data_IF_587905024809
#
_entry.id   IF_587905024809
#
_cell.length_a   1.000
_cell.length_b   1.000
_cell.length_c   1.000
_cell.angle_alpha   90.00
_cell.angle_beta   90.00
_cell.angle_gamma   90.00
#
_symmetry.space_group_name_H-M   'P 1'
#
loop_
_entity.id
_entity.type
_entity.pdbx_description
1 polymer ?
#
# COMPACT_ATOMS: atom_id res chain seq x y z
N UNK A 1 9.24 23.35 -36.80
CA UNK A 1 8.99 23.44 -35.35
C UNK A 1 9.03 21.91 -34.81
N UNK A 2 9.49 21.60 -34.58
CA UNK A 2 10.04 20.12 -34.77
C UNK A 2 9.02 19.41 -33.06
N UNK A 3 8.42 18.15 -32.72
CA UNK A 3 7.80 17.86 -31.89
C UNK A 3 8.99 17.88 -30.54
N UNK A 4 8.74 18.58 -29.33
CA UNK A 4 9.11 18.89 -28.08
C UNK A 4 8.64 17.33 -27.67
N UNK A 5 9.83 16.24 -27.32
CA UNK A 5 9.78 14.84 -26.79
C UNK A 5 9.93 15.45 -25.37
N UNK A 6 8.41 15.20 -25.29
CA UNK A 6 8.41 14.83 -22.95
C UNK A 6 9.58 14.07 -22.67
N UNK A 7 10.12 14.02 -21.85
CA UNK A 7 11.23 13.31 -21.49
C UNK A 7 10.50 11.90 -21.18
N UNK A 8 10.78 10.90 -20.70
CA UNK A 8 10.47 10.17 -20.26
C UNK A 8 10.14 10.09 -18.74
N UNK A 9 9.18 10.10 -18.44
CA UNK A 9 8.83 10.39 -16.50
C UNK A 9 9.44 9.12 -16.01
N UNK A 10 10.67 8.85 -15.42
CA UNK A 10 11.27 7.53 -14.84
C UNK A 10 10.41 7.61 -13.21
N UNK A 11 9.20 7.02 -13.78
CA UNK A 11 8.54 6.89 -12.41
C UNK A 11 9.00 5.74 -11.28
N UNK A 12 9.46 6.35 -10.43
CA UNK A 12 9.22 5.65 -8.74
C UNK A 12 8.17 5.43 -8.81
N UNK A 13 7.95 3.54 -8.50
CA UNK A 13 6.52 3.37 -7.73
C UNK A 13 6.54 3.12 -6.59
N UNK A 14 5.90 4.71 -5.72
CA UNK A 14 5.58 4.62 -4.67
C UNK A 14 4.29 4.22 -4.19
N UNK A 15 4.12 3.23 -3.03
CA UNK A 15 2.53 3.31 -2.43
C UNK A 15 3.34 4.09 -0.64
N UNK A 16 1.57 4.57 -0.23
CA UNK A 16 1.65 4.68 1.22
C UNK A 16 0.78 3.64 1.72
N UNK A 17 1.27 3.33 2.93
CA UNK A 17 0.84 2.36 3.43
C UNK A 17 0.09 2.96 4.96
N UNK A 18 -0.79 2.86 4.56
CA UNK A 18 -2.32 3.54 5.77
C UNK A 18 -2.79 2.52 6.64
N UNK A 19 -2.79 1.92 8.15
CA UNK A 19 -3.44 1.45 8.82
C UNK A 19 -4.13 1.94 9.79
N UNK A 20 -5.51 1.77 10.15
CA UNK A 20 -5.87 3.07 11.33
C UNK A 20 -6.31 2.14 12.01
N UNK A 21 -6.32 2.02 13.51
CA UNK A 21 -7.34 1.38 14.30
C UNK A 21 -8.60 2.40 15.10
N UNK A 22 -9.47 2.00 15.57
CA UNK A 22 -9.73 2.82 16.56
C UNK A 22 -9.84 2.67 17.95
N UNK A 23 -9.41 4.17 18.53
CA UNK A 23 -9.30 4.82 19.99
C UNK A 23 -10.33 4.19 20.93
N UNK A 24 -10.43 3.80 22.04
CA UNK A 24 -11.26 3.33 22.81
C UNK A 24 -12.75 3.40 22.88
N UNK A 25 -13.06 1.97 22.93
CA UNK A 25 -14.51 1.71 22.71
C UNK A 25 -13.61 -0.04 23.29
N UNK A 26 -14.76 -0.50 24.44
CA UNK A 26 -14.79 -2.12 24.56
C UNK A 26 -15.00 -2.60 23.50
N UNK A 27 -13.74 -3.30 22.78
CA UNK A 27 -13.91 -4.52 21.63
C UNK A 27 -14.96 -5.24 22.17
N UNK A 28 -15.20 -5.91 22.95
CA UNK A 28 -16.87 -6.22 23.78
C UNK A 28 -18.24 -5.80 23.08
N UNK A 29 -18.49 -4.69 23.21
CA UNK A 29 -19.44 -4.11 23.07
C UNK A 29 -19.45 -4.13 21.38
N UNK A 30 -19.37 -3.48 20.51
CA UNK A 30 -19.04 -3.46 19.17
C UNK A 30 -19.37 -4.82 18.67
N UNK A 31 -18.16 -5.86 18.89
CA UNK A 31 -18.64 -7.13 18.91
C UNK A 31 -19.22 -8.09 19.10
N UNK A 32 -20.44 -7.19 19.55
CA UNK A 32 -21.26 -8.19 20.77
C UNK A 32 -23.13 -7.68 19.94
N UNK A 33 -22.86 -6.42 19.45
CA UNK A 33 -23.99 -6.27 18.78
C UNK A 33 -23.75 -6.54 17.23
N UNK A 34 -22.95 -7.34 16.45
CA UNK A 34 -22.69 -7.69 15.14
C UNK A 34 -22.83 -9.40 15.30
N UNK A 35 -23.04 -9.99 16.48
CA UNK A 35 -22.64 -11.65 16.59
C UNK A 35 -24.11 -12.08 16.56
N UNK A 36 -25.04 -11.55 16.56
CA UNK A 36 -26.22 -11.42 16.86
C UNK A 36 -27.33 -11.82 15.26
N UNK A 37 -26.55 -10.80 14.42
CA UNK A 37 -26.52 -10.84 12.82
C UNK A 37 -26.33 -12.03 12.09
N UNK A 38 -25.02 -12.71 12.37
CA UNK A 38 -24.39 -13.77 11.92
C UNK A 38 -24.75 -15.05 12.24
N UNK A 39 -25.80 -15.12 13.34
CA UNK A 39 -25.72 -16.50 13.48
C UNK A 39 -27.21 -17.33 12.84
N UNK A 40 -27.66 -16.48 11.54
CA UNK A 40 -28.35 -16.96 10.69
C UNK A 40 -28.14 -17.43 9.30
N UNK A 41 -27.01 -17.57 9.26
CA UNK A 41 -26.03 -17.99 8.20
C UNK A 41 -25.06 -19.02 8.34
N UNK A 42 -25.69 -20.39 9.01
CA UNK A 42 -25.07 -21.64 8.95
C UNK A 42 -25.04 -22.24 8.00
N UNK A 43 -23.89 -22.66 7.14
CA UNK A 43 -23.97 -24.29 6.22
C UNK A 43 -23.21 -23.64 5.08
N UNK A 44 -21.95 -24.15 4.67
CA UNK A 44 -21.28 -24.56 3.85
C UNK A 44 -20.29 -25.30 4.77
N UNK A 45 -20.23 -27.01 4.57
CA UNK A 45 -19.01 -27.84 4.73
C UNK A 45 -17.93 -27.65 4.34
N UNK A 46 -16.87 -28.30 4.53
CA UNK A 46 -15.14 -28.05 4.49
C UNK A 46 -14.82 -28.44 2.64
N UNK A 47 -14.21 -27.54 2.06
CA UNK A 47 -13.22 -27.83 1.07
C UNK A 47 -11.61 -28.32 1.14
N UNK A 48 -11.09 -29.70 1.18
CA UNK A 48 -9.58 -29.72 1.70
C UNK A 48 -8.91 -29.02 -0.13
N UNK A 49 -7.83 -28.22 0.06
CA UNK A 49 -7.52 -27.88 -0.89
C UNK A 49 -6.28 -28.87 -1.54
N UNK A 50 -6.62 -29.47 -2.70
CA UNK A 50 -5.75 -30.03 -3.26
C UNK A 50 -4.40 -29.54 -4.46
N UNK A 51 -3.30 -29.22 -3.93
CA UNK A 51 -2.56 -28.74 -4.72
C UNK A 51 -2.21 -29.44 -6.11
N UNK A 52 -2.88 -28.80 -6.71
CA UNK A 52 -2.42 -28.74 -7.99
C UNK A 52 -1.86 -27.61 -8.77
N UNK A 53 -0.39 -27.88 -9.20
CA UNK A 53 0.69 -26.92 -10.03
C UNK A 53 -0.33 -26.85 -11.55
N UNK A 54 -1.33 -26.06 -10.78
CA UNK A 54 -2.23 -25.18 -12.40
C UNK A 54 -1.58 -23.59 -12.36
N UNK A 55 -0.77 -23.12 -13.65
CA UNK A 55 -0.58 -21.76 -13.90
C UNK A 55 -1.50 -20.51 -13.20
N UNK A 56 -1.58 -20.46 -12.51
CA UNK A 56 -2.34 -19.35 -11.49
C UNK A 56 -1.87 -17.94 -12.37
N UNK A 57 -3.43 -17.80 -13.19
CA UNK A 57 -3.78 -16.48 -14.03
C UNK A 57 -3.59 -15.55 -12.73
N UNK A 58 -2.73 -14.79 -13.04
CA UNK A 58 -2.25 -13.11 -11.97
C UNK A 58 -3.12 -12.40 -12.95
N UNK A 59 -4.49 -11.96 -12.43
CA UNK A 59 -5.97 -11.64 -13.29
C UNK A 59 -5.98 -10.65 -12.41
N UNK A 60 -5.95 -9.54 -13.27
CA UNK A 60 -6.15 -8.46 -12.52
C UNK A 60 -7.47 -7.82 -11.95
N UNK A 61 -7.73 -7.70 -10.91
CA UNK A 61 -9.11 -7.37 -10.25
C UNK A 61 -10.39 -6.73 -11.16
N UNK A 62 -11.28 -7.56 -11.63
CA UNK A 62 -12.34 -7.19 -12.16
C UNK A 62 -13.15 -6.02 -11.82
N UNK A 63 -13.46 -5.22 -12.33
CA UNK A 63 -14.29 -3.86 -11.90
C UNK A 63 -15.49 -4.12 -10.80
N UNK A 64 -15.89 -4.96 -10.62
CA UNK A 64 -16.88 -5.42 -9.40
C UNK A 64 -15.99 -4.98 -8.28
N UNK A 65 -14.50 -4.96 -8.02
CA UNK A 65 -14.19 -4.90 -6.80
C UNK A 65 -13.45 -2.89 -6.76
N UNK A 66 -13.99 -2.25 -8.16
CA UNK A 66 -13.45 -1.31 -7.82
C UNK A 66 -14.66 0.04 -7.83
N UNK A 67 -14.38 0.96 -6.77
CA UNK A 67 -15.90 1.64 -6.37
C UNK A 67 -15.50 3.02 -5.93
N UNK A 68 -16.09 4.04 -6.16
CA UNK A 68 -16.29 5.66 -6.13
C UNK A 68 -16.45 5.39 -4.10
N UNK A 69 -14.90 6.23 -3.38
CA UNK A 69 -15.23 6.19 -1.85
C UNK A 69 -16.23 6.77 -1.35
N UNK A 70 -17.52 7.21 -2.29
CA UNK A 70 -18.74 7.78 -1.62
C UNK A 70 -19.63 6.22 -1.74
N UNK A 71 -19.59 5.56 -2.05
CA UNK A 71 -20.44 4.38 -2.30
C UNK A 71 -20.26 3.12 -1.13
N UNK A 72 -20.03 3.86 0.10
CA UNK A 72 -20.08 3.24 1.27
C UNK A 72 -21.18 1.92 1.25
N UNK A 73 -22.29 1.82 0.60
CA UNK A 73 -23.36 0.94 0.65
C UNK A 73 -22.60 -0.33 0.12
N UNK A 74 -22.08 0.35 -1.45
CA UNK A 74 -21.66 -1.30 -2.27
C UNK A 74 -19.71 -1.53 -1.70
N UNK A 75 -19.34 -0.54 -1.28
CA UNK A 75 -17.86 -0.80 -1.32
C UNK A 75 -18.06 -1.74 0.23
N UNK A 76 -18.27 -1.34 1.05
CA UNK A 76 -18.22 -1.79 2.82
C UNK A 76 -18.38 -3.51 2.89
N UNK A 77 -19.88 -4.01 2.13
CA UNK A 77 -20.27 -5.00 1.76
C UNK A 77 -19.45 -6.01 0.73
N UNK A 78 -18.57 -5.52 -0.35
CA UNK A 78 -17.60 -6.21 -0.52
C UNK A 78 -16.16 -6.62 -0.16
N UNK A 79 -16.23 -5.62 0.48
CA UNK A 79 -14.76 -5.68 1.60
C UNK A 79 -15.08 -6.72 2.64
N UNK A 80 -16.21 -6.88 2.84
CA UNK A 80 -16.93 -7.94 4.31
C UNK A 80 -16.96 -9.11 3.51
N UNK A 81 -16.95 -9.48 2.72
CA UNK A 81 -17.37 -10.68 1.69
C UNK A 81 -16.02 -11.77 0.51
N UNK A 82 -15.38 -10.16 0.47
CA UNK A 82 -14.07 -10.83 0.17
C UNK A 82 -12.75 -10.26 0.93
N UNK A 83 -12.64 -9.71 1.44
CA UNK A 83 -11.63 -8.98 2.46
C UNK A 83 -10.93 -8.45 1.33
N UNK A 84 -10.91 -7.50 0.46
CA UNK A 84 -10.54 -7.09 -0.74
C UNK A 84 -11.17 -5.90 -1.21
N UNK A 85 -11.16 -4.63 -1.34
CA UNK A 85 -11.67 -3.64 -1.74
C UNK A 85 -10.97 -2.50 -2.38
N UNK A 86 -10.97 -1.80 -3.98
CA UNK A 86 -10.38 -0.96 -4.67
C UNK A 86 -11.55 0.17 -4.61
N UNK A 87 -10.46 1.11 -3.69
CA UNK A 87 -11.22 2.63 -3.51
C UNK A 87 -10.63 3.83 -4.93
N UNK A 88 -11.29 4.03 -5.52
CA UNK A 88 -11.02 4.86 -6.66
C UNK A 88 -10.61 6.38 -6.30
N UNK A 89 -9.84 7.24 -7.23
CA UNK A 89 -9.46 8.15 -6.86
C UNK A 89 -9.50 8.65 -5.48
N UNK A 90 -8.90 7.94 -4.46
CA UNK A 90 -8.51 7.91 -2.58
C UNK A 90 -7.86 9.32 -2.73
N UNK A 91 -7.11 10.21 -4.00
CA UNK A 91 -6.11 11.28 -3.83
C UNK A 91 -6.56 11.77 -4.67
N UNK A 92 -6.40 13.40 -5.04
CA UNK A 92 -6.82 13.87 -6.09
C UNK A 92 -5.87 13.98 -6.72
N UNK A 93 -5.49 14.28 -8.28
CA UNK A 93 -3.85 14.41 -9.09
C UNK A 93 -3.08 15.33 -8.35
N UNK A 94 -3.86 16.57 -7.88
CA UNK A 94 -2.87 17.72 -7.61
C UNK A 94 -2.13 16.77 -5.85
N UNK A 95 -2.79 16.07 -5.02
CA UNK A 95 -2.26 15.33 -3.85
C UNK A 95 -1.19 14.23 -4.34
N UNK A 96 -1.53 13.51 -5.30
CA UNK A 96 -0.72 12.33 -5.77
C UNK A 96 0.71 13.34 -6.19
N UNK A 97 0.54 14.37 -7.01
CA UNK A 97 1.99 15.75 -7.55
C UNK A 97 2.33 15.72 -6.17
N UNK A 98 1.43 16.23 -5.03
CA UNK A 98 2.16 16.38 -3.63
C UNK A 98 3.23 15.37 -2.73
N UNK A 99 2.25 14.34 -2.70
CA UNK A 99 2.91 13.21 -2.03
C UNK A 99 3.69 13.23 -2.49
N UNK A 100 4.14 12.29 -4.09
CA UNK A 100 5.33 12.18 -5.00
C UNK A 100 6.92 13.30 -4.32
N UNK A 101 6.32 14.55 -4.85
CA UNK A 101 7.34 15.36 -4.53
C UNK A 101 7.73 15.22 -3.22
N UNK A 102 7.03 15.24 -1.91
CA UNK A 102 7.37 15.05 -1.15
C UNK A 102 8.13 14.15 -0.43
N UNK A 103 7.85 13.02 -1.17
CA UNK A 103 8.57 11.48 -0.96
C UNK A 103 10.19 11.69 -1.57
N UNK A 104 10.20 12.45 -2.69
CA UNK A 104 11.72 12.42 -3.47
C UNK A 104 12.58 13.64 -2.39
N UNK A 105 11.63 15.30 -1.85
CA UNK A 105 12.35 15.89 -0.83
C UNK A 105 12.74 14.74 0.56
N UNK A 106 11.93 13.60 0.82
CA UNK A 106 12.51 13.00 2.17
C UNK A 106 13.56 12.23 1.70
N UNK A 107 13.63 11.37 0.34
CA UNK A 107 14.53 10.75 -0.07
C UNK A 107 16.21 11.41 -0.63
N UNK A 108 15.58 12.85 -1.00
CA UNK A 108 17.34 13.91 -0.95
C UNK A 108 17.84 14.42 -0.10
N UNK A 109 16.59 14.56 1.40
CA UNK A 109 16.88 14.89 2.25
C UNK A 109 18.00 14.72 3.16
N UNK A 110 18.00 13.34 3.41
CA UNK A 110 18.59 12.63 4.43
C UNK A 110 20.13 11.77 4.15
N UNK A 111 20.54 12.47 2.99
CA UNK A 111 22.03 12.40 2.49
C UNK A 111 22.78 13.40 2.93
N UNK A 112 21.55 14.43 2.74
CA UNK A 112 22.97 15.00 2.82
C UNK A 112 23.77 16.06 4.05
N UNK A 113 23.71 15.39 5.44
CA UNK A 113 24.84 15.32 6.32
C UNK A 113 26.22 14.42 6.26
N UNK A 114 25.96 13.66 5.03
CA UNK A 114 27.49 12.87 4.94
C UNK A 114 27.63 13.07 3.01
N UNK A 115 28.52 14.24 2.66
CA UNK A 115 29.17 14.42 1.65
C UNK A 115 29.30 13.36 0.85
N UNK A 116 28.57 13.36 -0.39
CA UNK A 116 28.91 11.93 -1.38
C UNK A 116 27.36 10.57 -1.17
N UNK A 117 26.39 11.17 -0.05
CA UNK A 117 25.48 9.68 -0.35
C UNK A 117 24.25 9.99 -0.12
N UNK A 118 23.89 11.50 -1.25
CA UNK A 118 22.31 11.73 -1.36
C UNK A 118 21.67 11.07 -2.34
N UNK A 119 20.49 10.40 -2.52
CA UNK A 119 19.97 10.01 -3.34
C UNK A 119 19.27 11.51 -4.41
N UNK A 120 19.76 11.20 -6.06
CA UNK A 120 19.13 12.07 -6.66
C UNK A 120 18.16 11.75 -7.71
N UNK A 121 17.00 12.60 -8.06
CA UNK A 121 15.69 11.95 -8.63
C UNK A 121 16.62 11.97 -10.03
N UNK A 122 17.19 12.72 -10.61
CA UNK A 122 17.20 12.75 -12.23
C UNK A 122 18.26 12.13 -11.68
N UNK A 123 19.02 11.20 -11.22
CA UNK A 123 20.22 10.50 -11.63
C UNK A 123 19.88 8.59 -11.03
N UNK A 124 19.51 7.96 -11.65
CA UNK A 124 19.38 7.07 -11.26
C UNK A 124 20.45 6.11 -10.52
N UNK A 125 21.67 6.12 -11.05
CA UNK A 125 22.52 5.48 -10.71
C UNK A 125 22.66 6.05 -9.16
N UNK A 126 23.08 6.72 -8.49
CA UNK A 126 22.67 6.76 -6.98
C UNK A 126 21.41 6.38 -6.12
N UNK A 127 20.53 5.53 -6.58
CA UNK A 127 19.48 4.92 -6.29
C UNK A 127 19.61 3.31 -5.77
N UNK A 128 20.96 3.39 -5.28
CA UNK A 128 21.99 2.31 -4.96
C UNK A 128 21.51 1.89 -3.01
N UNK A 129 21.49 0.45 -3.04
CA UNK A 129 21.25 0.40 -1.27
C UNK A 129 23.02 -0.25 -0.65
N UNK A 130 23.70 -1.21 -2.11
CA UNK A 130 24.63 -1.53 -0.93
C UNK A 130 25.62 -0.27 -0.19
N UNK A 131 25.50 0.83 -0.88
CA UNK A 131 26.24 2.15 -0.14
C UNK A 131 25.26 3.12 0.68
N UNK A 132 24.31 2.44 1.18
CA UNK A 132 23.39 2.99 2.11
C UNK A 132 22.37 4.30 1.30
N UNK A 133 22.55 5.08 0.15
CA UNK A 133 21.87 6.17 -0.56
C UNK A 133 20.46 5.94 -0.56
N UNK A 134 19.81 4.56 -1.17
CA UNK A 134 18.27 4.44 -0.77
C UNK A 134 17.82 3.63 -0.10
N UNK A 135 16.92 3.81 0.92
CA UNK A 135 16.62 3.35 2.42
C UNK A 135 15.95 2.60 1.86
N UNK A 136 16.64 1.29 2.80
CA UNK A 136 16.64 0.04 3.14
C UNK A 136 15.79 -0.57 4.25
N UNK A 137 14.85 -1.30 4.12
CA UNK A 137 14.32 -1.84 5.91
C UNK A 137 15.20 -3.38 5.83
N UNK A 138 14.68 -4.08 4.82
CA UNK A 138 15.22 -5.93 4.72
C UNK A 138 15.26 -6.22 2.91
N UNK A 139 15.53 -7.23 2.95
CA UNK A 139 15.99 -7.96 1.77
C UNK A 139 15.28 -7.35 0.42
N UNK A 140 15.08 -6.62 -0.11
CA UNK A 140 14.79 -6.06 -1.35
C UNK A 140 13.28 -5.60 -1.23
N UNK A 141 12.55 -6.29 -0.23
CA UNK A 141 11.12 -6.29 -0.13
C UNK A 141 10.06 -4.88 -0.76
N UNK A 142 11.09 -3.74 -0.69
CA UNK A 142 10.74 -2.19 -1.32
C UNK A 142 9.80 -1.62 -0.29
N UNK A 143 9.59 -2.31 0.99
CA UNK A 143 9.13 -1.61 2.37
C UNK A 143 10.11 -1.06 2.94
N UNK A 144 9.79 0.32 3.16
CA UNK A 144 11.01 0.98 3.82
C UNK A 144 9.87 1.73 5.23
N UNK A 145 10.89 0.87 6.19
CA UNK A 145 10.14 1.90 7.71
C UNK A 145 11.34 2.61 8.24
N UNK A 146 12.65 2.56 7.57
CA UNK A 146 13.70 3.33 8.18
C UNK A 146 13.63 4.69 7.79
N UNK A 147 14.78 5.16 8.88
CA UNK A 147 15.37 7.14 8.41
C UNK A 147 13.72 7.55 8.21
N UNK A 148 12.91 7.55 9.23
CA UNK A 148 11.99 8.12 9.74
C UNK A 148 10.82 8.27 8.75
N UNK A 149 10.53 6.87 7.48
CA UNK A 149 9.87 6.89 6.28
C UNK A 149 8.37 6.89 6.71
N UNK A 150 7.94 6.16 8.03
CA UNK A 150 6.85 6.34 8.61
C UNK A 150 6.19 7.67 9.26
N UNK A 151 7.43 8.72 9.36
CA UNK A 151 7.32 10.01 9.67
C UNK A 151 7.31 11.08 9.02
N UNK A 152 7.48 10.85 7.74
CA UNK A 152 7.70 12.14 7.11
C UNK A 152 6.53 12.22 6.07
N UNK A 153 7.08 14.07 5.64
CA UNK A 153 5.54 14.24 5.12
C UNK A 153 4.86 14.16 4.27
N UNK A 154 5.20 13.26 3.39
CA UNK A 154 4.50 12.73 2.57
C UNK A 154 3.33 11.24 2.86
N UNK A 155 4.27 10.17 4.19
CA UNK A 155 3.58 9.67 4.58
C UNK A 155 1.87 10.19 5.40
N UNK A 156 2.36 11.48 6.15
CA UNK A 156 1.72 12.24 7.11
C UNK A 156 0.47 12.87 5.86
N UNK A 157 0.65 13.63 4.57
CA UNK A 157 -0.09 13.75 3.68
C UNK A 157 -0.44 12.64 3.20
N UNK A 158 -0.65 11.41 2.83
CA UNK A 158 -1.15 10.21 2.71
C UNK A 158 -2.74 10.05 3.84
N UNK A 159 -1.92 9.74 4.82
CA UNK A 159 -2.98 9.45 5.75
C UNK A 159 -3.37 10.55 6.39
N UNK A 160 -3.61 11.48 6.10
CA UNK A 160 -4.20 13.03 6.42
C UNK A 160 -5.17 13.61 5.16
N UNK A 161 -5.57 12.56 3.99
CA UNK A 161 -6.48 12.28 3.08
C UNK A 161 -7.83 12.25 3.43
N UNK A 162 -8.94 13.25 3.30
CA UNK A 162 -10.22 12.86 3.82
C UNK A 162 -10.98 11.72 3.54
N UNK A 163 -10.27 11.67 1.96
CA UNK A 163 -11.47 10.23 1.76
C UNK A 163 -10.69 8.75 2.48
N UNK A 164 -9.18 8.96 2.96
CA UNK A 164 -8.71 7.98 3.29
C UNK A 164 -9.12 7.85 4.70
N UNK A 165 -8.85 8.79 5.46
CA UNK A 165 -9.71 8.87 6.79
C UNK A 165 -11.20 8.64 6.95
N UNK A 166 -12.17 8.51 6.14
CA UNK A 166 -13.24 8.22 5.96
C UNK A 166 -13.60 6.75 5.45
N UNK A 167 -13.00 6.59 5.07
CA UNK A 167 -12.81 5.32 4.35
C UNK A 167 -12.39 3.82 5.44
N UNK A 168 -11.64 4.51 6.66
CA UNK A 168 -11.08 3.43 7.23
C UNK A 168 -12.12 4.24 8.79
N UNK A 169 -12.77 5.41 9.12
CA UNK A 169 -13.71 5.45 9.37
C UNK A 169 -15.25 4.78 9.76
N UNK A 170 -15.05 4.41 8.23
CA UNK A 170 -16.30 3.46 7.58
C UNK A 170 -16.23 2.04 8.39
N UNK A 171 -15.12 1.78 7.77
CA UNK A 171 -14.64 0.17 8.22
C UNK A 171 -14.93 0.00 9.44
N UNK A 172 -14.33 0.86 10.70
CA UNK A 172 -14.73 1.04 11.99
C UNK A 172 -15.78 1.45 12.98
N UNK A 173 -16.61 2.14 11.95
CA UNK A 173 -17.70 2.80 12.06
C UNK A 173 -17.96 3.55 13.62
N UNK A 174 -16.82 4.68 12.91
CA UNK A 174 -16.41 5.87 14.09
C UNK A 174 -16.14 7.12 13.56
N UNK A 175 -16.05 8.28 14.33
CA UNK A 175 -15.77 9.22 13.49
C UNK A 175 -14.24 9.16 13.39
N UNK A 176 -13.66 10.22 12.44
CA UNK A 176 -12.33 10.46 12.03
C UNK A 176 -11.56 10.71 13.53
N UNK A 177 -11.87 11.41 14.06
CA UNK A 177 -11.00 11.85 14.95
C UNK A 177 -10.72 10.83 16.52
N UNK A 178 -11.72 9.32 15.94
CA UNK A 178 -11.27 8.56 17.08
C UNK A 178 -10.50 7.62 16.37
N UNK A 179 -9.93 7.63 15.19
CA UNK A 179 -9.52 6.85 14.60
C UNK A 179 -8.02 7.31 14.95
N UNK A 180 -6.60 6.05 15.34
CA UNK A 180 -5.37 6.06 15.32
C UNK A 180 -4.83 6.11 13.96
N UNK A 181 -3.82 6.26 14.05
CA UNK A 181 -2.89 6.26 12.62
C UNK A 181 -1.49 5.15 13.14
N UNK A 182 -1.47 4.05 11.98
CA UNK A 182 -0.32 2.87 12.20
C UNK A 182 0.81 3.94 11.45
N UNK A 183 2.30 4.34 12.16
CA UNK A 183 3.38 4.98 11.80
C UNK A 183 3.89 3.69 10.80
N UNK A 184 3.43 3.02 9.59
CA UNK A 184 3.88 2.08 9.04
C UNK A 184 4.59 2.76 7.93
N UNK A 185 5.50 2.07 7.11
CA UNK A 185 6.59 2.71 5.99
C UNK A 185 6.10 3.11 4.42
N UNK A 186 6.71 3.35 3.94
CA UNK A 186 6.30 3.73 2.24
C UNK A 186 6.85 1.96 1.87
N UNK A 187 6.10 1.79 0.70
CA UNK A 187 6.37 1.21 -0.69
C UNK A 187 6.93 2.19 -1.59
N UNK A 188 8.52 1.25 -1.67
CA UNK A 188 9.31 2.12 -3.17
C UNK A 188 9.96 0.96 -3.88
N UNK A 189 9.35 1.02 -5.09
CA UNK A 189 10.23 -0.02 -5.82
C UNK A 189 10.73 1.08 -7.07
N UNK A 190 11.93 0.62 -7.32
CA UNK A 190 12.88 1.35 -8.37
C UNK A 190 12.59 0.55 -9.98
N UNK A 191 12.64 1.55 -10.75
CA UNK A 191 12.40 0.58 -12.20
C UNK A 191 13.02 -0.08 -12.65
N UNK A 192 12.56 -1.34 -12.61
CA UNK A 192 13.79 -2.69 -12.75
C UNK A 192 13.63 -2.75 -14.00
N UNK A 193 13.36 -1.99 -15.32
CA UNK A 193 13.56 -2.04 -16.76
C UNK A 193 14.28 -1.16 -16.90
N UNK A 194 14.54 -0.31 -15.91
CA UNK A 194 15.40 0.85 -16.55
C UNK A 194 16.73 0.78 -15.29
N UNK A 195 17.15 0.39 -14.80
CA UNK A 195 18.41 -0.65 -14.21
C UNK A 195 19.92 0.13 -14.70
N UNK A 196 20.22 1.48 -14.19
CA UNK A 196 21.41 2.20 -14.84
C UNK A 196 22.95 1.13 -15.29
N UNK A 197 23.61 0.98 -16.33
CA UNK A 197 24.64 0.29 -16.93
C UNK A 197 25.89 0.15 -15.88
N UNK A 198 25.73 1.27 -15.18
CA UNK A 198 26.91 1.64 -14.30
C UNK A 198 26.69 1.17 -12.65
N UNK A 199 25.38 0.34 -12.19
CA UNK A 199 24.66 -0.20 -11.17
C UNK A 199 25.28 -1.65 -11.14
N UNK A 200 26.21 -2.07 -10.14
CA UNK A 200 26.19 -3.54 -10.18
C UNK A 200 25.33 -4.63 -9.58
N UNK A 201 24.53 -3.99 -8.44
CA UNK A 201 23.34 -4.57 -7.48
C UNK A 201 22.32 -4.90 -8.07
N UNK A 202 21.91 -5.65 -7.59
CA UNK A 202 20.69 -6.12 -7.76
C UNK A 202 19.06 -4.89 -8.03
N UNK A 203 19.01 -5.11 -8.52
CA UNK A 203 17.80 -3.75 -8.98
C UNK A 203 15.90 -3.82 -8.69
N UNK A 204 15.94 -5.39 -9.34
CA UNK A 204 14.29 -5.46 -9.28
C UNK A 204 14.28 -5.83 -7.49
N UNK A 205 13.03 -5.38 -7.14
CA UNK A 205 12.45 -6.00 -6.25
C UNK A 205 11.88 -7.26 -5.64
N UNK A 206 12.36 -8.05 -4.38
CA UNK A 206 12.35 -9.18 -4.58
C UNK A 206 10.43 -9.62 -4.68
N UNK A 207 10.04 -11.11 -5.21
CA UNK A 207 8.83 -10.91 -5.39
C UNK A 207 8.46 -11.42 -4.11
N UNK A 208 7.28 -10.89 -4.40
CA UNK A 208 6.33 -11.31 -2.64
C UNK A 208 6.28 -12.55 -2.55
N UNK A 209 5.56 -13.24 -1.04
CA UNK A 209 5.40 -13.98 -0.84
C UNK A 209 3.73 -14.06 -0.74
N UNK A 210 2.70 -14.87 -0.77
CA UNK A 210 1.45 -14.97 -0.45
C UNK A 210 1.46 -14.81 1.18
N UNK A 211 0.67 -13.96 2.20
CA UNK A 211 0.64 -14.21 3.46
C UNK A 211 -0.48 -13.57 3.85
N UNK A 212 -0.40 -13.11 5.38
CA UNK A 212 -1.87 -12.51 5.91
C UNK A 212 -1.19 -12.29 6.77
N UNK A 213 -1.18 -10.51 7.09
CA UNK A 213 -1.12 -9.85 8.18
C UNK A 213 -1.09 -10.05 9.60
N UNK A 214 -2.21 -10.12 9.76
CA UNK A 214 -2.57 -10.61 11.04
C UNK A 214 -2.64 -12.41 11.28
N UNK A 215 -2.35 -12.66 12.32
CA UNK A 215 -1.81 -13.82 13.22
C UNK A 215 -3.52 -14.32 13.39
N UNK A 216 -4.06 -14.80 12.65
CA UNK A 216 -5.27 -15.18 12.63
C UNK A 216 -5.42 -16.66 13.84
N UNK A 217 -4.38 -17.12 13.74
CA UNK A 217 -4.38 -18.24 15.18
C UNK A 217 -4.55 -17.62 16.32
N UNK A 218 -3.80 -16.54 16.65
CA UNK A 218 -3.60 -15.47 17.77
C UNK A 218 -4.92 -14.41 17.71
N UNK A 219 -5.09 -14.30 16.79
CA UNK A 219 -5.67 -13.19 16.90
C UNK A 219 -7.57 -13.20 15.88
N UNK A 220 -8.47 -13.94 16.32
CA UNK A 220 -9.10 -14.62 15.18
C UNK A 220 -10.11 -13.63 14.92
N UNK A 221 -10.31 -12.59 15.50
CA UNK A 221 -11.76 -11.38 15.56
C UNK A 221 -10.59 -10.63 14.42
N UNK A 222 -11.50 -9.67 13.39
CA UNK A 222 -11.40 -8.57 12.86
C UNK A 222 -10.73 -7.24 13.74
N UNK A 223 -9.00 -7.18 13.61
CA UNK A 223 -7.79 -6.17 14.67
C UNK A 223 -7.57 -5.74 13.90
N UNK A 224 -7.52 -5.79 12.59
CA UNK A 224 -6.69 -4.84 11.78
C UNK A 224 -7.02 -4.75 9.97
N UNK A 225 -6.74 -3.66 9.65
CA UNK A 225 -7.46 -3.69 8.02
C UNK A 225 -6.45 -2.81 7.48
N UNK A 226 -5.47 -3.41 6.59
CA UNK A 226 -4.63 -2.85 5.77
C UNK A 226 -4.64 -1.98 4.48
N UNK A 227 -4.59 -1.12 4.35
CA UNK A 227 -4.50 0.37 3.28
C UNK A 227 -3.13 0.55 2.60
N UNK A 228 -3.77 0.45 1.13
CA UNK A 228 -2.45 0.66 0.14
C UNK A 228 -2.86 1.86 -0.45
N UNK A 229 -2.39 2.80 -0.34
CA UNK A 229 -2.63 3.89 -1.25
C UNK A 229 -1.45 4.12 -2.58
N UNK A 230 -1.61 3.88 -3.74
CA UNK A 230 -1.08 3.75 -4.87
C UNK A 230 -0.80 5.00 -5.24
N UNK A 231 0.69 5.67 -5.47
CA UNK A 231 0.95 7.22 -6.35
C UNK A 231 1.51 7.09 -7.58
N UNK A 232 1.24 5.85 -8.16
CA UNK A 232 1.64 5.71 -9.63
C UNK A 232 0.72 4.36 -10.20
N UNK A 233 1.00 4.48 -11.32
CA UNK A 233 0.00 3.15 -12.14
C UNK A 233 0.80 2.11 -11.73
N UNK A 234 0.07 0.91 -11.55
CA UNK A 234 0.40 -0.05 -11.19
C UNK A 234 0.33 -1.35 -12.76
N UNK A 235 0.80 -2.01 -13.35
CA UNK A 235 0.66 -2.67 -14.37
C UNK A 235 1.62 -4.38 -13.89
N UNK A 236 0.79 -5.35 -13.72
CA UNK A 236 1.43 -6.41 -14.09
C UNK A 236 2.56 -6.75 -14.71
N UNK A 237 3.09 -6.39 -15.64
CA UNK A 237 4.07 -6.60 -16.63
C UNK A 237 5.02 -5.83 -16.75
N UNK A 238 4.67 -4.51 -16.62
CA UNK A 238 5.92 -3.33 -16.29
C UNK A 238 6.46 -2.46 -15.04
N UNK A 239 5.36 -2.88 -13.90
CA UNK A 239 5.85 -2.03 -12.90
C UNK A 239 5.77 -3.12 -11.59
N UNK A 240 4.37 -3.83 -11.70
CA UNK A 240 4.41 -4.91 -10.70
C UNK A 240 3.02 -4.19 -10.33
N UNK A 241 2.93 -4.73 -8.66
CA UNK A 241 1.54 -4.37 -8.25
C UNK A 241 1.03 -5.50 -6.98
N UNK A 242 0.24 -4.80 -6.10
CA UNK A 242 -0.51 -5.51 -4.99
C UNK A 242 -0.85 -6.50 -5.90
N UNK A 243 -0.64 -7.91 -5.15
CA UNK A 243 -1.57 -9.10 -5.18
C UNK A 243 -1.61 -9.67 -4.07
N UNK A 244 -3.52 -9.99 -4.28
CA UNK A 244 -4.08 -10.37 -3.01
C UNK A 244 -5.02 -11.15 -4.08
N UNK A 245 -5.66 -12.55 -2.67
CA UNK A 245 -6.06 -13.51 -3.08
C UNK A 245 -7.54 -13.38 -2.35
N UNK A 246 -9.18 -12.46 -3.28
CA UNK A 246 -10.30 -12.30 -2.36
C UNK A 246 -10.86 -13.80 -1.75
N UNK A 247 -11.71 -13.82 -0.95
CA UNK A 247 -12.15 -14.30 0.11
C UNK A 247 -12.22 -14.78 1.36
#
# INVERSE_FOLDING_TARGET
LGPQRQPPRRSLVTAGRASFLAAGGSLGSILRARLRRLRGLRGVSGCRAQEGAGQRSRAVLPGSFRFAPEDDQSWLPCLQSHGVVVLQKALQESEVDEAQELIWQWLEGFGSSSEGLAVCRRDAATWTMGDGRWPQDNDATGIVCVRGAGQCLAAWRVRGAETVQRAFAKIWEVEVEQLLTSMDGLILWRPWQQKPSAVSEAWKTRESWLHVDQNVSKRPGLESVQGLVTLTGAHPEHTGGFVCVPG
#
